data_IF_512926644545
#
_entry.id   IF_512926644545
#
_cell.length_a   1.000
_cell.length_b   1.000
_cell.length_c   1.000
_cell.angle_alpha   90.00
_cell.angle_beta   90.00
_cell.angle_gamma   90.00
#
_symmetry.space_group_name_H-M   'P 1'
#
loop_
_entity.id
_entity.type
_entity.pdbx_description
1 polymer ?
#
# COMPACT_ATOMS: atom_id res chain seq x y z
N UNK A 1 18.93 -19.89 8.06
CA UNK A 1 18.81 -18.60 7.58
C UNK A 1 18.19 -19.11 5.86
N UNK A 2 16.87 -19.31 6.12
CA UNK A 2 16.61 -19.23 4.85
C UNK A 2 16.34 -17.93 4.16
N UNK A 3 16.39 -17.27 2.88
CA UNK A 3 15.90 -15.90 2.47
C UNK A 3 14.37 -16.06 1.85
N UNK A 4 13.66 -15.63 2.30
CA UNK A 4 11.98 -15.49 1.98
C UNK A 4 12.00 -14.29 1.02
N UNK A 5 11.50 -14.33 -0.06
CA UNK A 5 10.56 -13.35 -1.25
C UNK A 5 9.42 -13.47 -0.45
N UNK A 6 9.29 -12.15 0.50
CA UNK A 6 7.73 -11.78 0.45
C UNK A 6 7.10 -11.14 -0.60
N UNK A 7 6.49 -11.67 -1.07
CA UNK A 7 5.46 -11.11 -2.07
C UNK A 7 4.11 -11.02 -1.16
N UNK A 8 3.81 -9.70 -1.43
CA UNK A 8 2.63 -8.90 -0.84
C UNK A 8 1.33 -9.81 -1.77
N UNK A 9 0.44 -10.26 -1.13
CA UNK A 9 -0.96 -10.75 -1.73
C UNK A 9 -1.83 -9.34 -2.30
N UNK A 10 -2.64 -9.52 -3.19
CA UNK A 10 -3.32 -8.82 -3.85
C UNK A 10 -4.25 -7.80 -2.86
N UNK A 11 -4.91 -8.25 -1.80
CA UNK A 11 -5.21 -7.11 -1.34
C UNK A 11 -4.26 -6.71 -0.05
N UNK A 12 -2.87 -7.18 0.37
CA UNK A 12 -2.11 -6.50 1.07
C UNK A 12 -1.11 -5.60 0.13
N UNK A 13 -1.26 -5.28 -0.94
CA UNK A 13 -0.74 -4.77 -2.28
C UNK A 13 -1.43 -3.59 -2.29
N UNK A 14 -2.48 -3.47 -2.46
CA UNK A 14 -3.70 -2.70 -2.57
C UNK A 14 -4.01 -2.06 -1.64
N UNK A 15 -3.95 -2.56 -0.54
CA UNK A 15 -4.09 -1.68 1.00
C UNK A 15 -2.89 -0.81 1.28
N UNK A 16 -1.60 -1.01 0.78
CA UNK A 16 -0.29 -0.13 1.09
C UNK A 16 -0.22 0.49 -0.10
N UNK A 17 -0.48 0.80 -0.98
CA UNK A 17 -0.66 1.11 -2.36
C UNK A 17 -1.65 2.16 -1.92
N UNK A 18 -3.09 2.22 -1.60
CA UNK A 18 -3.83 2.81 -1.07
C UNK A 18 -3.32 3.85 -0.35
N UNK A 19 -2.92 3.41 1.26
CA UNK A 19 -2.25 4.28 2.16
C UNK A 19 -0.97 5.14 1.56
N UNK A 20 -0.23 4.54 0.80
CA UNK A 20 0.61 5.58 0.62
C UNK A 20 0.42 6.45 -0.48
N UNK A 21 -0.69 6.47 -1.19
CA UNK A 21 -1.32 7.48 -2.13
C UNK A 21 -2.22 8.08 -1.03
N UNK A 22 -2.65 8.05 -0.03
CA UNK A 22 -3.48 8.56 0.62
C UNK A 22 -2.39 9.83 1.62
N UNK A 23 -1.39 9.19 1.44
CA UNK A 23 -0.30 10.01 2.70
C UNK A 23 0.59 11.21 1.67
N UNK A 24 0.35 10.23 0.50
CA UNK A 24 1.04 11.32 -0.19
C UNK A 24 0.39 13.00 -0.72
N UNK A 25 -0.81 12.57 -1.18
CA UNK A 25 -1.66 13.27 -1.62
C UNK A 25 -2.26 14.47 -0.20
N UNK A 26 -2.42 13.94 0.37
CA UNK A 26 -2.40 14.24 2.21
C UNK A 26 -1.07 15.69 2.24
N UNK A 27 -0.15 14.84 1.76
CA UNK A 27 1.31 16.15 1.76
C UNK A 27 1.30 16.64 1.28
N UNK A 28 0.83 16.99 -0.18
CA UNK A 28 0.65 17.55 -1.39
C UNK A 28 -0.32 18.64 -1.38
N UNK A 29 -1.23 18.51 -0.72
CA UNK A 29 -2.84 19.12 -0.81
C UNK A 29 -2.93 20.38 0.36
N UNK A 30 -1.95 20.77 0.50
CA UNK A 30 -1.43 22.21 0.62
C UNK A 30 -0.82 23.13 -0.55
N UNK A 31 -0.36 22.39 -1.27
CA UNK A 31 0.09 23.09 -2.29
C UNK A 31 -1.37 23.15 -3.28
N UNK A 32 -1.75 22.13 -3.11
CA UNK A 32 -2.65 22.31 -4.35
C UNK A 32 -4.17 23.19 -3.60
N UNK A 33 -4.06 23.23 -2.37
CA UNK A 33 -4.93 24.41 -1.57
C UNK A 33 -4.83 25.75 -2.03
N UNK A 34 -3.42 25.95 -1.99
CA UNK A 34 -2.62 27.29 -2.33
C UNK A 34 -2.90 27.80 -3.50
N UNK A 35 -2.80 26.66 -4.87
CA UNK A 35 -2.63 27.24 -6.21
C UNK A 35 -4.33 27.16 -6.39
N UNK A 36 -5.34 26.68 -5.62
CA UNK A 36 -6.73 26.83 -5.94
C UNK A 36 -7.33 27.79 -5.12
N UNK A 37 -6.64 28.25 -3.74
CA UNK A 37 -6.98 29.74 -3.08
C UNK A 37 -7.18 31.14 -4.43
N UNK A 38 -5.53 30.99 -4.94
CA UNK A 38 -5.51 32.17 -5.86
C UNK A 38 -6.39 31.79 -7.39
N UNK A 39 -6.81 31.13 -7.58
CA UNK A 39 -7.98 30.93 -8.70
C UNK A 39 -9.27 30.77 -8.28
N UNK A 40 -10.07 30.29 -7.65
CA UNK A 40 -11.12 29.87 -7.03
C UNK A 40 -11.70 30.18 -5.87
N UNK A 41 -10.76 30.49 -4.81
CA UNK A 41 -11.07 31.16 -3.46
C UNK A 41 -11.08 30.18 -2.34
N UNK A 42 -11.20 31.06 -1.14
CA UNK A 42 -10.67 29.80 0.20
C UNK A 42 -12.28 28.68 0.54
N UNK A 43 -13.16 28.68 -0.14
CA UNK A 43 -14.40 27.71 0.36
C UNK A 43 -13.62 26.58 -0.88
N UNK A 44 -13.10 26.46 -2.05
CA UNK A 44 -12.70 25.41 -2.08
C UNK A 44 -11.18 25.26 -2.71
N UNK A 45 -10.62 26.35 -2.20
CA UNK A 45 -9.38 25.08 -1.05
C UNK A 45 -9.24 24.47 -0.10
N UNK A 46 -10.51 25.32 0.91
CA UNK A 46 -10.91 23.77 2.00
C UNK A 46 -11.62 22.91 1.52
N UNK A 47 -12.23 22.89 0.57
CA UNK A 47 -12.57 21.76 0.14
C UNK A 47 -11.64 20.72 -0.53
N UNK A 48 -10.64 21.28 -1.30
CA UNK A 48 -9.38 20.54 -1.71
C UNK A 48 -8.86 19.93 -0.73
N UNK A 49 -8.06 20.44 0.17
CA UNK A 49 -7.89 19.87 1.73
C UNK A 49 -8.69 18.65 2.28
N UNK A 50 -9.95 18.83 2.63
CA UNK A 50 -10.88 17.71 3.22
C UNK A 50 -11.00 16.72 2.30
N UNK A 51 -10.79 16.69 0.62
CA UNK A 51 -11.24 15.77 -0.25
C UNK A 51 -9.90 14.85 -0.69
N UNK A 52 -8.98 15.86 -0.53
CA UNK A 52 -7.59 15.48 -0.24
C UNK A 52 -6.80 13.44 -0.06
N UNK A 53 -7.08 13.41 1.16
CA UNK A 53 -7.04 11.76 1.53
C UNK A 53 -7.88 11.05 0.91
N UNK A 54 -9.41 11.23 0.58
CA UNK A 54 -9.87 10.69 -0.12
C UNK A 54 -9.87 10.25 -1.42
N UNK A 55 -9.59 11.36 -2.29
CA UNK A 55 -8.86 11.67 -3.81
C UNK A 55 -7.47 10.47 -3.77
N UNK A 56 -6.50 10.64 -2.73
CA UNK A 56 -5.69 9.60 -2.64
C UNK A 56 -5.88 8.74 -2.47
N UNK A 57 -6.85 8.05 -1.35
CA UNK A 57 -7.25 6.23 -1.19
C UNK A 57 -7.88 6.04 -2.55
N UNK A 58 -8.73 6.93 -3.49
CA UNK A 58 -9.26 6.19 -4.77
C UNK A 58 -8.06 6.02 -5.64
N UNK A 59 -7.16 7.17 -5.68
CA UNK A 59 -5.93 6.76 -6.63
C UNK A 59 -5.13 5.80 -6.83
N UNK A 60 -4.99 5.41 -5.17
CA UNK A 60 -3.72 4.24 -5.07
C UNK A 60 -4.41 2.96 -5.10
N UNK A 61 -6.05 3.17 -4.89
CA UNK A 61 -6.92 2.00 -5.19
C UNK A 61 -7.12 2.38 -7.12
N UNK A 62 -7.38 2.83 -8.02
CA UNK A 62 -6.81 2.16 -9.11
C UNK A 62 -5.75 2.10 -9.89
N UNK A 63 -4.50 2.73 -9.28
CA UNK A 63 -3.38 2.57 -9.75
C UNK A 63 -2.74 1.10 -8.83
N UNK A 64 -3.48 0.71 -7.85
CA UNK A 64 -3.02 -0.38 -7.25
C UNK A 64 -3.14 -1.67 -7.90
N UNK A 65 -4.67 -1.40 -8.48
CA UNK A 65 -5.30 -2.56 -9.60
C UNK A 65 -4.15 -2.36 -10.95
N UNK A 66 -4.30 -1.11 -11.29
CA UNK A 66 -3.27 -1.42 -12.83
C UNK A 66 -1.54 -2.26 -12.42
N UNK A 67 -1.06 -1.81 -11.07
CA UNK A 67 0.16 -1.56 -11.22
C UNK A 67 0.40 -3.01 -10.90
N UNK A 68 -0.65 -3.92 -10.07
CA UNK A 68 -0.44 -5.24 -9.64
C UNK A 68 0.38 -6.26 -10.84
N UNK A 69 0.10 -6.34 -11.56
CA UNK A 69 0.56 -7.54 -12.48
C UNK A 69 1.55 -6.64 -12.83
N UNK A 70 2.58 -5.61 -12.74
CA UNK A 70 3.82 -5.02 -13.37
C UNK A 70 4.36 -5.61 -11.76
N UNK A 71 3.96 -5.48 -11.03
CA UNK A 71 4.31 -5.38 -9.47
C UNK A 71 4.83 -7.58 -9.53
N UNK A 72 4.05 -8.31 -9.38
CA UNK A 72 3.77 -9.79 -9.84
C UNK A 72 4.81 -9.95 -10.49
N UNK A 73 5.12 -9.86 -12.03
CA UNK A 73 5.71 -9.64 -12.76
C UNK A 73 7.47 -8.89 -12.93
N UNK A 74 7.25 -7.88 -12.45
CA UNK A 74 8.65 -7.95 -11.45
C UNK A 74 9.52 -8.77 -10.60
N UNK A 75 8.69 -8.82 -9.70
CA UNK A 75 8.85 -9.49 -8.11
C UNK A 75 8.97 -10.79 -8.56
N UNK A 76 8.30 -11.55 -9.74
CA UNK A 76 8.93 -12.79 -10.63
C UNK A 76 10.26 -13.14 -11.30
N UNK A 77 10.35 -11.85 -11.58
CA UNK A 77 11.85 -12.20 -12.14
C UNK A 77 13.31 -11.77 -12.14
N UNK A 78 12.90 -10.65 -10.65
CA UNK A 78 14.32 -10.07 -10.32
C UNK A 78 14.81 -10.65 -8.89
N UNK A 79 16.53 -11.10 -9.16
CA UNK A 79 16.86 -11.33 -7.57
C UNK A 79 17.09 -10.65 -7.29
N UNK A 80 17.34 -9.46 -8.10
CA UNK A 80 17.72 -7.98 -7.28
C UNK A 80 16.43 -7.46 -5.97
N UNK A 81 15.42 -7.83 -6.10
CA UNK A 81 14.23 -7.52 -5.39
C UNK A 81 14.90 -8.79 -4.38
N UNK A 82 14.97 -9.98 -4.66
CA UNK A 82 14.84 -11.08 -3.74
C UNK A 82 16.06 -11.27 -2.98
N UNK A 83 17.58 -10.17 -3.19
CA UNK A 83 18.17 -9.90 -2.77
C UNK A 83 18.10 -8.87 -1.46
N UNK A 84 16.90 -7.99 -2.12
CA UNK A 84 16.50 -6.54 -0.86
C UNK A 84 15.82 -7.30 0.18
N UNK A 85 14.76 -8.13 0.02
CA UNK A 85 13.94 -9.38 0.27
C UNK A 85 15.00 -9.65 2.08
N UNK A 86 14.16 -9.25 3.25
CA UNK A 86 14.70 -9.13 4.49
C UNK A 86 14.92 -10.80 5.05
N UNK A 87 15.59 -10.89 6.21
CA UNK A 87 15.68 -12.16 6.79
C UNK A 87 14.71 -12.49 7.46
N UNK A 88 14.00 -13.55 7.06
CA UNK A 88 12.24 -13.26 8.15
C UNK A 88 12.91 -14.99 8.86
N UNK A 89 12.74 -14.41 10.40
CA UNK A 89 11.99 -15.38 11.38
C UNK A 89 11.17 -16.32 10.85
N UNK A 90 11.23 -17.39 10.79
CA UNK A 90 10.28 -18.27 10.25
C UNK A 90 9.39 -18.79 11.78
N UNK A 91 8.36 -18.50 12.13
CA UNK A 91 7.45 -18.19 13.38
C UNK A 91 7.38 -19.93 13.15
N UNK A 92 7.54 -20.55 14.30
CA UNK A 92 7.27 -21.67 14.40
C UNK A 92 5.82 -22.20 14.07
N UNK A 93 5.42 -23.40 13.45
CA UNK A 93 3.64 -23.63 13.04
C UNK A 93 3.19 -23.92 14.93
N UNK A 94 2.69 -23.13 15.07
CA UNK A 94 1.82 -23.05 16.70
C UNK A 94 0.68 -24.44 16.05
N UNK A 95 0.82 -25.71 16.27
CA UNK A 95 0.10 -26.50 16.21
C UNK A 95 -1.45 -26.00 15.92
N UNK A 96 -1.61 -26.14 15.22
CA UNK A 96 -3.42 -25.73 14.46
C UNK A 96 -3.95 -27.46 16.14
N UNK A 97 -4.79 -27.24 16.79
CA UNK A 97 -5.81 -28.04 16.68
C UNK A 97 -5.68 -29.57 17.04
N UNK A 98 -4.81 -30.28 17.48
CA UNK A 98 -4.63 -31.58 17.83
C UNK A 98 -5.96 -31.92 18.62
N UNK A 99 -7.19 -32.08 17.79
CA UNK A 99 -8.25 -32.41 19.12
C UNK A 99 -7.71 -33.54 20.28
N UNK A 100 -7.76 -33.30 21.29
CA UNK A 100 -7.64 -34.57 22.55
C UNK A 100 -8.79 -35.43 21.94
N UNK A 101 -8.09 -36.31 21.81
CA UNK A 101 -9.20 -37.81 21.55
C UNK A 101 -8.90 -38.33 22.78
N UNK A 102 -9.62 -38.50 23.76
CA UNK A 102 -9.02 -39.10 25.05
C UNK A 102 -9.80 -40.48 24.81
N UNK A 103 -8.81 -41.75 24.75
CA UNK A 103 -8.82 -42.97 24.38
C UNK A 103 -7.93 -43.93 25.21
#
# INVERSE_FOLDING_TARGET
MSKYLVQLDFISFIKFNSLAFCCANTLFSPFNAFYTFQSSGISKAFLVLLLAPFAGLLLGLFFGVLAFPLYKFLTARSQFLAALSGSFQKLPDSSVDEPVTDD
#
